data_IF_184771672154
#
_entry.id   IF_184771672154
#
_cell.length_a   1.000
_cell.length_b   1.000
_cell.length_c   1.000
_cell.angle_alpha   90.00
_cell.angle_beta   90.00
_cell.angle_gamma   90.00
#
_symmetry.space_group_name_H-M   'P 1'
#
loop_
_entity.id
_entity.type
_entity.pdbx_description
1 polymer ?
#
# COMPACT_ATOMS: atom_id res chain seq x y z
N UNK A 1 13.32 -4.93 -5.50
CA UNK A 1 12.33 -4.88 -4.04
C UNK A 1 12.42 -3.64 -3.63
N UNK A 2 11.27 -3.12 -2.72
CA UNK A 2 11.22 -1.93 -1.88
C UNK A 2 10.99 -2.46 -0.41
N UNK A 3 11.88 -1.64 0.79
CA UNK A 3 11.52 -1.27 1.85
C UNK A 3 9.95 -0.34 1.73
N UNK A 4 9.26 -0.98 2.73
CA UNK A 4 8.01 -0.26 3.07
C UNK A 4 7.92 -0.49 4.51
N UNK A 5 7.51 1.55 4.34
CA UNK A 5 7.05 1.81 5.49
C UNK A 5 5.82 2.32 6.05
N UNK A 6 4.65 1.96 6.82
CA UNK A 6 3.16 2.77 6.43
C UNK A 6 3.38 2.95 7.96
N UNK A 7 2.57 4.54 8.04
CA UNK A 7 2.28 5.45 9.21
C UNK A 7 0.63 5.68 9.47
N UNK A 8 0.25 5.70 10.27
CA UNK A 8 -0.99 5.90 10.72
C UNK A 8 -1.32 7.47 10.41
N UNK A 9 -2.46 8.20 10.82
CA UNK A 9 -2.92 9.86 10.95
C UNK A 9 -2.17 10.56 11.57
N UNK A 10 -1.41 10.34 12.38
CA UNK A 10 -0.43 11.28 13.29
C UNK A 10 1.41 11.15 13.02
N UNK A 11 1.32 10.46 12.04
CA UNK A 11 2.85 10.50 11.31
C UNK A 11 3.86 8.90 12.60
N UNK A 12 2.86 8.22 13.34
CA UNK A 12 3.63 7.02 13.79
C UNK A 12 3.93 6.09 12.94
N UNK A 13 4.99 5.21 12.38
CA UNK A 13 4.89 4.20 12.30
C UNK A 13 4.09 2.78 12.47
N UNK A 14 3.50 2.41 11.75
CA UNK A 14 2.66 1.15 12.15
C UNK A 14 2.67 -0.09 11.35
N UNK A 15 3.89 -0.40 10.45
CA UNK A 15 3.72 -1.21 9.31
C UNK A 15 5.27 -1.17 8.74
N UNK A 16 6.30 -2.20 8.87
CA UNK A 16 7.20 -2.29 8.21
C UNK A 16 7.53 -3.74 7.32
N UNK A 17 8.05 -3.63 6.00
CA UNK A 17 7.98 -4.65 4.96
C UNK A 17 8.93 -4.50 3.97
N UNK A 18 8.48 -5.34 3.15
CA UNK A 18 8.76 -5.23 1.86
C UNK A 18 8.02 -5.46 0.63
N UNK A 19 7.93 -4.78 -0.69
CA UNK A 19 7.21 -4.51 -1.65
C UNK A 19 7.89 -4.83 -2.62
N UNK A 20 7.35 -5.85 -3.33
CA UNK A 20 8.11 -6.18 -5.19
C UNK A 20 7.14 -6.12 -6.09
N UNK A 21 7.81 -4.94 -7.06
CA UNK A 21 7.02 -4.25 -7.98
C UNK A 21 7.37 -5.07 -9.30
N UNK A 22 6.74 -4.82 -10.29
CA UNK A 22 6.49 -5.62 -12.10
C UNK A 22 5.96 -4.72 -12.53
N UNK A 23 6.45 -4.36 -13.73
CA UNK A 23 5.74 -3.43 -14.57
C UNK A 23 5.14 -4.76 -15.72
N UNK A 24 4.00 -4.32 -15.84
CA UNK A 24 2.92 -5.38 -16.77
C UNK A 24 3.29 -4.83 -18.40
N UNK A 25 2.28 -5.08 -19.12
CA UNK A 25 1.65 -4.20 -20.14
C UNK A 25 0.94 -2.27 -19.72
N UNK A 26 1.53 -1.78 -20.75
CA UNK A 26 1.51 0.20 -20.94
C UNK A 26 1.89 0.29 -18.98
N UNK A 27 0.20 0.97 -18.33
CA UNK A 27 0.47 1.23 -17.36
C UNK A 27 0.22 0.27 -16.24
N UNK A 28 0.23 -0.76 -16.19
CA UNK A 28 -0.24 -1.99 -15.61
C UNK A 28 1.15 -2.06 -14.44
N UNK A 29 0.76 -2.12 -13.09
CA UNK A 29 1.91 -2.93 -12.33
C UNK A 29 0.95 -3.61 -11.63
N UNK A 30 1.77 -5.41 -11.00
CA UNK A 30 1.46 -6.39 -10.29
C UNK A 30 2.63 -6.72 -8.87
N UNK A 31 2.49 -7.48 -8.04
CA UNK A 31 3.72 -7.73 -7.62
C UNK A 31 3.01 -8.49 -6.14
N UNK A 32 4.16 -8.38 -5.09
CA UNK A 32 4.04 -9.01 -3.73
C UNK A 32 4.41 -8.32 -2.55
N UNK A 33 3.91 -8.37 -1.59
CA UNK A 33 4.10 -7.67 -0.70
C UNK A 33 4.30 -8.51 0.73
N UNK A 34 5.12 -8.07 1.67
CA UNK A 34 5.34 -8.78 3.05
C UNK A 34 5.61 -7.91 3.85
N UNK A 35 4.11 -7.92 4.71
CA UNK A 35 4.32 -6.89 5.87
C UNK A 35 4.01 -7.16 7.25
N UNK A 36 4.99 -6.49 8.06
CA UNK A 36 4.78 -6.95 9.51
C UNK A 36 4.70 -6.02 10.36
N UNK A 37 3.25 -5.93 10.78
CA UNK A 37 2.68 -4.82 12.06
C UNK A 37 3.57 -4.43 13.24
N UNK A 38 3.30 -3.55 13.70
CA UNK A 38 4.31 -2.77 14.65
C UNK A 38 3.17 -1.92 15.47
N UNK A 39 3.33 -2.41 16.29
CA UNK A 39 2.59 -2.37 17.87
C UNK A 39 1.22 -3.09 17.74
N UNK A 40 -0.18 -2.26 18.15
CA UNK A 40 -1.35 -2.82 18.04
C UNK A 40 -2.31 -1.70 17.71
N UNK A 41 -2.03 -1.56 16.16
CA UNK A 41 -2.89 -0.54 14.92
C UNK A 41 -4.07 -0.88 15.60
N UNK A 42 -5.02 -0.36 15.44
CA UNK A 42 -6.97 -0.80 14.86
C UNK A 42 -7.12 -0.29 13.38
N UNK A 43 -8.25 -1.16 13.15
CA UNK A 43 -8.81 -1.10 11.95
C UNK A 43 -7.82 -0.27 10.90
N UNK A 44 -6.64 -1.30 10.19
CA UNK A 44 -5.87 -0.85 9.15
C UNK A 44 -6.19 -1.71 8.26
N UNK A 45 -7.21 -2.67 7.92
CA UNK A 45 -7.15 -3.43 7.17
C UNK A 45 -6.56 -4.92 6.35
N UNK A 46 -6.84 -5.24 5.69
CA UNK A 46 -5.42 -6.46 5.68
C UNK A 46 -4.56 -6.15 5.02
N UNK A 47 -3.78 -5.22 5.29
CA UNK A 47 -1.84 -5.18 4.95
C UNK A 47 -0.86 -5.57 5.64
N UNK A 48 -0.91 -6.66 6.71
CA UNK A 48 -0.31 -7.59 7.13
C UNK A 48 -0.07 -8.93 7.23
N UNK A 49 0.80 -9.70 6.79
CA UNK A 49 1.64 -11.11 6.09
C UNK A 49 1.79 -10.81 4.62
N UNK A 50 1.43 -11.58 4.07
CA UNK A 50 1.71 -11.71 2.82
C UNK A 50 0.97 -11.99 1.73
N UNK A 51 1.19 -11.14 0.58
CA UNK A 51 -0.20 -10.63 0.15
C UNK A 51 -0.09 -10.10 -1.57
N UNK A 52 -0.86 -10.46 -2.71
CA UNK A 52 -0.74 -10.03 -3.98
C UNK A 52 -1.18 -8.46 -4.54
N UNK A 53 -0.74 -7.89 -4.84
CA UNK A 53 -1.50 -7.00 -5.41
C UNK A 53 -1.67 -6.45 -7.29
N UNK A 54 -3.08 -5.54 -7.49
CA UNK A 54 -2.89 -4.83 -8.82
C UNK A 54 -2.40 -3.29 -8.68
N UNK A 55 -1.85 -2.95 -9.97
CA UNK A 55 -2.06 -1.30 -9.56
C UNK A 55 -1.72 -1.02 -10.82
N UNK A 56 -1.84 0.61 -11.06
CA UNK A 56 -1.24 1.32 -12.21
C UNK A 56 -0.18 2.18 -11.80
N UNK A 57 0.74 2.79 -13.14
CA UNK A 57 1.61 3.48 -12.39
C UNK A 57 1.46 4.40 -14.20
N UNK A 58 0.89 5.83 -14.30
CA UNK A 58 0.96 6.82 -14.82
C UNK A 58 1.19 8.23 -14.50
N UNK A 59 2.02 9.11 -15.16
CA UNK A 59 2.65 10.26 -14.73
C UNK A 59 2.83 10.24 -13.62
N UNK A 60 4.03 9.38 -13.33
CA UNK A 60 5.14 9.01 -12.12
C UNK A 60 3.73 8.98 -10.60
N UNK A 61 2.24 8.84 -11.33
CA UNK A 61 1.17 8.38 -9.86
C UNK A 61 1.22 7.49 -9.97
N UNK A 62 0.95 6.15 -8.64
CA UNK A 62 0.97 4.71 -8.80
C UNK A 62 -1.01 4.86 -7.89
N UNK A 63 -0.82 3.96 -8.11
CA UNK A 63 -2.72 3.42 -7.63
C UNK A 63 -2.68 1.71 -7.45
N UNK A 64 -2.73 1.66 -6.29
CA UNK A 64 -2.24 -0.03 -5.71
C UNK A 64 -4.02 -0.45 -5.02
N UNK A 65 -4.35 -1.72 -5.62
CA UNK A 65 -5.44 -2.34 -4.18
C UNK A 65 -4.55 -3.39 -3.95
N UNK A 66 -4.07 -3.64 -2.58
CA UNK A 66 -3.47 -4.18 -1.65
C UNK A 66 -4.30 -6.15 -2.07
N UNK A 67 -5.29 -5.83 -2.05
CA UNK A 67 -5.89 -6.89 -1.69
C UNK A 67 -6.96 -7.35 -2.79
N UNK A 68 -6.67 -7.63 -3.94
CA UNK A 68 -7.95 -7.12 -5.24
C UNK A 68 -8.94 -8.68 -5.11
N UNK A 69 -8.78 -9.62 -4.36
CA UNK A 69 -9.55 -10.63 -4.26
C UNK A 69 -10.85 -10.13 -3.50
N UNK A 70 -10.61 -8.90 -2.68
CA UNK A 70 -12.03 -8.57 -1.52
C UNK A 70 -12.30 -7.36 -2.35
N UNK A 71 -13.89 -7.35 -1.87
CA UNK A 71 -14.43 -6.19 -2.51
C UNK A 71 -15.13 -4.77 -1.65
N UNK A 72 -15.51 -5.85 -0.47
CA UNK A 72 -15.76 -4.28 0.71
C UNK A 72 -14.91 -4.10 1.98
N UNK A 73 -13.62 -4.75 1.80
CA UNK A 73 -12.41 -4.70 2.65
C UNK A 73 -10.99 -5.05 2.21
N UNK A 74 -10.77 -3.46 1.59
CA UNK A 74 -9.55 -2.71 0.88
C UNK A 74 -8.80 -1.97 1.38
N UNK A 75 -7.14 -2.62 1.14
CA UNK A 75 -6.46 -1.37 1.21
C UNK A 75 -5.98 -0.72 0.20
N UNK A 76 -6.08 0.77 -0.10
CA UNK A 76 -5.63 1.05 -1.61
C UNK A 76 -4.28 1.83 -1.17
N UNK A 77 -3.50 1.80 -1.95
CA UNK A 77 -1.88 3.00 -1.93
C UNK A 77 -2.35 3.51 -3.03
N UNK A 78 -1.78 5.27 -2.91
CA UNK A 78 -2.01 6.44 -3.91
C UNK A 78 -0.98 6.99 -3.71
N UNK A 79 0.07 6.71 -4.51
CA UNK A 79 1.45 7.51 -3.83
C UNK A 79 2.26 8.07 -5.60
N UNK A 80 3.29 9.37 -4.96
CA UNK A 80 4.17 9.77 -6.30
C UNK A 80 5.39 8.55 -6.53
N UNK A 81 5.72 8.71 -7.44
CA UNK A 81 7.22 8.00 -7.63
C UNK A 81 8.22 9.11 -8.13
N UNK A 82 9.25 9.18 -7.38
CA UNK A 82 10.37 10.28 -7.34
C UNK A 82 11.63 9.03 -7.31
N UNK A 83 12.25 9.17 -8.68
CA UNK A 83 13.54 8.00 -8.51
C UNK A 83 12.87 6.68 -7.58
N UNK A 84 13.69 6.19 -7.12
CA UNK A 84 14.09 5.26 -6.00
C UNK A 84 12.98 5.49 -4.91
N UNK A 85 12.17 6.14 -4.78
CA UNK A 85 11.08 6.60 -4.02
C UNK A 85 9.79 7.06 -4.12
N UNK A 86 8.65 6.04 -3.29
CA UNK A 86 7.21 6.03 -3.50
C UNK A 86 7.28 6.91 -2.13
N UNK A 87 6.20 7.70 -2.10
CA UNK A 87 5.28 8.28 -0.96
C UNK A 87 3.56 8.31 -1.33
N UNK A 88 3.26 8.36 -0.80
CA UNK A 88 1.85 8.21 -0.53
C UNK A 88 0.69 8.23 0.62
N UNK A 89 -0.16 8.13 0.44
CA UNK A 89 -1.58 7.81 1.39
C UNK A 89 -2.13 6.34 0.83
N UNK A 90 -2.06 5.63 2.26
CA UNK A 90 -3.37 4.64 2.60
C UNK A 90 -4.16 4.67 2.67
N UNK A 91 -5.40 4.30 2.21
CA UNK A 91 -6.91 3.79 3.31
C UNK A 91 -7.33 3.28 3.25
N UNK A 92 -7.65 2.76 4.31
CA UNK A 92 -8.79 1.25 4.58
C UNK A 92 -10.32 1.65 4.38
N UNK A 93 -10.64 1.05 3.01
CA UNK A 93 -12.46 0.81 3.48
C UNK A 93 -12.65 -0.12 3.40
N UNK A 94 -14.26 -0.48 3.92
CA UNK A 94 -14.98 -1.59 3.54
C UNK A 94 -16.46 -0.69 3.63
N UNK A 95 -17.45 -1.93 3.80
CA UNK A 95 -18.81 -1.63 3.34
C UNK A 95 -19.33 -0.15 3.94
N UNK A 96 -18.91 0.35 5.39
CA UNK A 96 -19.94 2.03 5.50
C UNK A 96 -18.71 2.99 4.63
N UNK A 97 -17.94 2.41 4.03
CA UNK A 97 -17.10 3.79 3.26
C UNK A 97 -15.36 3.56 4.14
N UNK A 98 -14.63 5.01 4.08
CA UNK A 98 -13.05 4.93 4.95
C UNK A 98 -13.29 4.40 5.83
N UNK A 99 -12.59 3.74 6.73
CA UNK A 99 -12.54 3.09 7.95
C UNK A 99 -11.33 3.90 8.96
N UNK A 100 -10.22 3.80 8.01
CA UNK A 100 -9.09 4.00 8.67
C UNK A 100 -8.02 4.45 7.53
N UNK A 101 -6.82 5.62 7.57
CA UNK A 101 -5.86 6.03 6.54
C UNK A 101 -4.98 6.87 7.35
N UNK A 102 -3.22 6.55 6.61
CA UNK A 102 -2.37 6.99 7.19
C UNK A 102 -1.55 7.62 5.82
N UNK A 103 0.01 7.51 6.14
CA UNK A 103 0.97 8.23 4.77
C UNK A 103 1.75 6.10 4.49
N UNK A 104 2.80 6.33 3.66
CA UNK A 104 3.13 5.58 2.98
C UNK A 104 4.66 5.99 2.55
N UNK A 105 5.35 5.36 2.62
CA UNK A 105 7.01 5.35 1.72
C UNK A 105 7.54 4.05 1.15
N UNK A 106 7.90 3.57 0.12
CA UNK A 106 8.45 2.79 -0.14
C UNK A 106 10.23 3.04 -0.78
N UNK A 107 10.65 2.38 -0.45
CA UNK A 107 12.41 2.92 -1.16
C UNK A 107 13.39 1.91 -1.27
N UNK A 108 13.94 2.12 -2.35
CA UNK A 108 14.53 0.87 -3.07
C UNK A 108 16.08 0.42 -2.94
#
# INVERSE_FOLDING_TARGET
MYQYSGYDSLGVQIIEGSFFFEYGDSSSISGAWDFNVIGSPENIGPQTGEGEYIGTVENNQLLINLNPEWADNNVHLDGAIDGNKITGDWVYSGFAGSMNHGTFSAEK
#
